data_IF_902186168215
#
_entry.id   IF_902186168215
#
_cell.length_a   1.000
_cell.length_b   1.000
_cell.length_c   1.000
_cell.angle_alpha   90.00
_cell.angle_beta   90.00
_cell.angle_gamma   90.00
#
_symmetry.space_group_name_H-M   'P 1'
#
loop_
_entity.id
_entity.type
_entity.pdbx_description
1 polymer ?
#
# COMPACT_ATOMS: atom_id res chain seq x y z
N UNK A 1 16.23 -26.15 -29.13
CA UNK A 1 15.22 -25.17 -28.46
C UNK A 1 16.33 -24.01 -27.34
N UNK A 2 16.71 -23.03 -28.09
CA UNK A 2 17.67 -22.18 -27.63
C UNK A 2 16.33 -21.53 -26.36
N UNK A 3 17.33 -21.20 -25.39
CA UNK A 3 16.26 -20.09 -24.16
C UNK A 3 16.46 -18.64 -24.68
N UNK A 4 15.19 -18.74 -24.46
CA UNK A 4 14.36 -16.95 -25.08
C UNK A 4 15.07 -16.51 -23.85
N UNK A 5 16.20 -15.42 -24.20
CA UNK A 5 16.69 -14.69 -23.09
C UNK A 5 15.37 -13.14 -23.17
N UNK A 6 14.98 -13.49 -22.09
CA UNK A 6 13.88 -12.25 -21.47
C UNK A 6 15.02 -11.04 -21.36
N UNK A 7 15.10 -10.17 -21.99
CA UNK A 7 15.19 -8.65 -21.95
C UNK A 7 14.28 -8.20 -21.10
N UNK A 8 15.06 -8.34 -19.92
CA UNK A 8 14.07 -7.30 -18.29
C UNK A 8 14.22 -6.05 -19.03
N UNK A 9 13.45 -5.27 -19.83
CA UNK A 9 13.07 -4.26 -20.56
C UNK A 9 13.23 -2.96 -18.70
N UNK A 10 14.34 -2.36 -19.31
CA UNK A 10 14.40 -1.25 -17.85
C UNK A 10 12.97 -0.66 -17.78
N UNK A 11 12.71 -0.43 -16.48
CA UNK A 11 11.10 -0.19 -16.26
C UNK A 11 10.98 1.60 -16.69
N UNK A 12 10.32 1.65 -17.31
CA UNK A 12 9.76 2.89 -17.70
C UNK A 12 9.61 4.08 -16.50
N UNK A 13 9.93 5.25 -16.71
CA UNK A 13 10.18 5.91 -15.09
C UNK A 13 8.75 5.67 -14.27
N UNK A 14 7.88 5.57 -14.71
CA UNK A 14 6.49 5.15 -14.54
C UNK A 14 6.23 4.19 -13.26
N UNK A 15 6.94 3.15 -14.32
CA UNK A 15 7.39 1.69 -13.57
C UNK A 15 7.86 1.73 -12.45
N UNK A 16 9.16 1.98 -12.52
CA UNK A 16 10.30 2.88 -11.63
C UNK A 16 9.73 3.17 -10.21
N UNK A 17 8.94 4.83 -10.12
CA UNK A 17 8.56 5.10 -9.14
C UNK A 17 7.14 4.10 -8.99
N UNK A 18 6.58 3.47 -9.57
CA UNK A 18 5.50 2.95 -8.54
C UNK A 18 6.33 1.49 -7.94
N UNK A 19 7.41 1.07 -8.57
CA UNK A 19 8.36 -0.18 -7.68
C UNK A 19 8.97 0.25 -6.45
N UNK A 20 9.27 1.70 -6.37
CA UNK A 20 9.75 2.32 -5.41
C UNK A 20 8.68 2.90 -4.36
N UNK A 21 7.38 3.65 -5.09
CA UNK A 21 6.58 3.44 -3.64
C UNK A 21 5.90 2.10 -3.39
N UNK A 22 6.12 0.89 -3.97
CA UNK A 22 5.97 -0.31 -3.33
C UNK A 22 6.37 -0.76 -2.37
N UNK A 23 7.64 -0.39 -2.47
CA UNK A 23 8.99 -0.86 -1.88
C UNK A 23 8.82 -0.08 -0.58
N UNK A 24 8.69 1.15 -0.66
CA UNK A 24 8.22 2.12 0.34
C UNK A 24 7.20 1.84 1.53
N UNK A 25 5.93 1.25 0.71
CA UNK A 25 5.17 0.73 1.60
C UNK A 25 5.18 -0.67 1.91
N UNK A 26 5.77 -1.00 1.37
CA UNK A 26 6.52 -2.71 1.72
C UNK A 26 7.02 -2.38 3.16
N UNK A 27 7.83 -1.60 3.69
CA UNK A 27 8.63 -1.29 5.01
C UNK A 27 7.38 -1.65 5.92
N UNK A 28 8.30 -2.47 6.95
CA UNK A 28 7.33 -2.28 8.12
C UNK A 28 6.73 -0.89 8.86
N UNK A 29 5.60 -1.10 9.08
CA UNK A 29 4.86 -0.17 9.72
C UNK A 29 6.22 0.95 11.07
N UNK A 30 6.41 -0.01 12.23
CA UNK A 30 7.24 0.03 12.97
C UNK A 30 7.98 -0.83 13.57
N UNK A 31 9.46 -0.68 14.11
CA UNK A 31 10.26 -1.77 14.57
C UNK A 31 9.78 -2.82 15.14
N UNK A 32 9.71 -4.35 14.53
CA UNK A 32 8.84 -5.19 15.51
C UNK A 32 7.33 -5.63 15.19
N UNK A 33 6.77 -4.29 14.29
CA UNK A 33 5.39 -4.85 13.57
C UNK A 33 5.26 -5.44 12.56
N UNK A 34 4.75 -6.68 12.85
CA UNK A 34 4.41 -7.72 11.04
C UNK A 34 4.08 -6.56 9.82
N UNK A 35 2.94 -6.10 10.14
CA UNK A 35 2.13 -5.39 8.96
C UNK A 35 3.09 -4.00 8.64
N UNK A 36 2.90 -4.19 7.36
CA UNK A 36 3.23 -2.86 6.43
C UNK A 36 2.49 -1.83 5.80
N UNK A 37 2.56 -0.59 5.41
CA UNK A 37 1.25 0.40 5.07
C UNK A 37 0.81 -0.72 4.24
N UNK A 38 0.98 -1.36 3.00
CA UNK A 38 0.35 -1.64 2.59
C UNK A 38 -0.39 -3.23 2.67
N UNK A 39 0.12 -3.76 3.57
CA UNK A 39 -0.53 -4.98 4.17
C UNK A 39 -2.14 -4.36 4.83
N UNK A 40 -1.55 -3.30 5.83
CA UNK A 40 -3.08 -2.74 6.32
C UNK A 40 -4.18 -2.10 4.88
N UNK A 41 -3.49 -1.36 4.30
CA UNK A 41 -4.01 -1.01 3.33
C UNK A 41 -4.66 -1.81 2.60
N UNK A 42 -4.89 -3.06 2.08
CA UNK A 42 -5.12 -3.84 1.59
C UNK A 42 -6.40 -5.09 2.28
N UNK A 43 -6.02 -4.85 3.48
CA UNK A 43 -6.80 -5.44 4.70
C UNK A 43 -8.06 -4.33 4.60
N UNK A 44 -7.97 -2.90 4.83
CA UNK A 44 -8.72 -2.17 4.69
C UNK A 44 -9.59 -2.49 3.04
N UNK A 45 -9.13 -2.63 1.88
CA UNK A 45 -9.46 -2.72 0.55
C UNK A 45 -11.07 -4.24 0.97
N UNK A 46 -10.21 -5.10 1.38
CA UNK A 46 -10.80 -6.03 1.61
C UNK A 46 -12.09 -6.29 2.39
N UNK A 47 -12.03 -5.65 3.21
CA UNK A 47 -12.87 -5.23 4.64
C UNK A 47 -14.08 -4.77 3.70
N UNK A 48 -13.76 -3.39 2.94
CA UNK A 48 -14.54 -2.28 2.25
C UNK A 48 -15.41 -3.31 0.85
N UNK A 49 -14.28 -3.93 -0.01
CA UNK A 49 -15.20 -4.74 -0.80
C UNK A 49 -16.15 -5.64 -0.23
N UNK A 50 -15.67 -6.63 0.95
CA UNK A 50 -16.70 -7.82 0.89
C UNK A 50 -17.56 -7.29 1.90
N UNK A 51 -17.94 -6.17 2.18
CA UNK A 51 -19.14 -5.73 3.35
C UNK A 51 -19.80 -4.65 2.70
N UNK A 52 -19.51 -4.19 1.49
CA UNK A 52 -19.87 -2.90 0.51
C UNK A 52 -19.44 -1.69 1.55
N UNK A 53 -18.83 -1.37 2.73
CA UNK A 53 -18.24 -0.74 3.34
C UNK A 53 -18.38 0.79 2.73
N UNK A 54 -19.87 1.99 3.04
CA UNK A 54 -19.59 3.32 1.84
C UNK A 54 -17.84 4.13 2.57
N UNK A 55 -17.37 4.81 1.75
CA UNK A 55 -16.31 5.46 1.62
C UNK A 55 -16.20 6.49 2.62
N UNK A 56 -17.44 7.26 3.32
CA UNK A 56 -17.14 7.77 3.95
C UNK A 56 -16.82 7.26 5.64
N UNK A 57 -17.28 6.13 5.91
CA UNK A 57 -16.77 5.13 7.30
C UNK A 57 -15.74 4.43 7.12
N UNK A 58 -15.02 4.22 5.46
CA UNK A 58 -13.52 4.03 5.43
C UNK A 58 -12.36 5.62 5.76
N UNK A 59 -12.86 6.39 5.33
CA UNK A 59 -12.20 7.92 5.38
C UNK A 59 -12.60 8.38 6.73
N UNK A 60 -13.58 7.82 7.53
CA UNK A 60 -13.43 7.99 9.14
C UNK A 60 -12.11 6.79 9.67
N UNK A 61 -12.04 5.28 9.17
CA UNK A 61 -11.18 4.67 9.37
C UNK A 61 -9.95 5.01 9.69
N UNK A 62 -9.35 5.96 8.44
CA UNK A 62 -8.17 6.15 7.39
C UNK A 62 -7.68 7.42 8.51
N UNK A 63 -8.99 8.37 8.94
CA UNK A 63 -8.08 9.35 9.64
C UNK A 63 -8.25 8.57 11.14
N UNK A 64 -9.06 7.71 11.64
CA UNK A 64 -8.56 7.57 13.21
C UNK A 64 -7.20 6.48 12.96
N UNK A 65 -7.14 5.87 11.98
CA UNK A 65 -5.22 5.15 11.83
C UNK A 65 -4.49 6.36 11.65
N UNK A 66 -4.65 7.21 11.34
CA UNK A 66 -3.58 8.44 11.00
C UNK A 66 -3.25 9.17 12.48
N UNK A 67 -4.50 8.56 13.30
CA UNK A 67 -4.32 9.63 14.61
C UNK A 67 -3.57 8.51 15.80
N UNK A 68 -3.79 7.28 15.30
CA UNK A 68 -2.78 6.35 15.85
C UNK A 68 -1.50 5.71 15.72
N UNK A 69 -0.97 6.48 14.49
CA UNK A 69 -0.13 5.92 13.85
C UNK A 69 0.67 7.08 14.15
N UNK A 70 2.03 7.49 14.35
CA UNK A 70 2.98 8.66 14.62
C UNK A 70 3.01 9.88 13.49
N UNK A 71 2.83 11.16 13.17
CA UNK A 71 2.97 11.81 12.50
C UNK A 71 3.81 11.76 11.29
N UNK A 72 4.77 10.81 11.54
CA UNK A 72 5.44 10.18 10.60
C UNK A 72 5.00 9.52 9.56
N UNK A 73 3.74 8.70 10.10
CA UNK A 73 3.20 8.10 9.23
C UNK A 73 1.98 8.14 8.07
N UNK A 74 2.83 9.01 7.41
CA UNK A 74 1.95 9.31 5.57
C UNK A 74 0.94 7.67 5.31
N UNK A 75 -0.06 7.45 6.02
CA UNK A 75 -1.24 6.20 5.90
C UNK A 75 -1.56 7.03 4.39
N UNK A 76 -1.80 6.44 3.14
CA UNK A 76 -2.14 7.40 2.35
C UNK A 76 -3.86 7.44 2.36
N UNK A 77 -4.57 8.65 2.58
CA UNK A 77 -5.59 9.01 2.80
C UNK A 77 -6.95 8.76 1.57
N UNK A 78 -6.06 8.48 -0.15
CA UNK A 78 -6.38 7.80 -0.80
C UNK A 78 -6.58 6.30 -0.58
N UNK A 79 -7.71 6.00 -0.54
CA UNK A 79 -7.94 4.40 -1.48
C UNK A 79 -8.70 4.19 -2.61
N UNK A 80 -8.52 5.23 -3.29
CA UNK A 80 -9.74 5.58 -4.63
C UNK A 80 -8.64 5.77 -6.26
#
# INVERSE_FOLDING_TARGET
>A
MEPEQYFDEVPNEKARCFYDQLEESSCPLCEGNPHSTLSVAVRLMNIKSNWNVPNAAMDSMANLLGELVNPEFNISKNFY
#
